data_IF_386540548091
#
_entry.id   IF_386540548091
#
_cell.length_a   1.000
_cell.length_b   1.000
_cell.length_c   1.000
_cell.angle_alpha   90.00
_cell.angle_beta   90.00
_cell.angle_gamma   90.00
#
_symmetry.space_group_name_H-M   'P 1'
#
loop_
_entity.id
_entity.type
_entity.pdbx_description
1 polymer ?
#
# COMPACT_ATOMS: atom_id res chain seq x y z
N UNK A 1 44.89 10.97 9.83
CA UNK A 1 43.41 10.78 10.48
C UNK A 1 42.48 9.53 9.71
N UNK A 2 42.64 8.05 9.70
CA UNK A 2 42.10 7.03 8.65
C UNK A 2 41.10 6.78 9.56
N UNK A 3 40.01 7.25 8.55
CA UNK A 3 38.45 6.79 8.44
C UNK A 3 38.41 5.54 8.77
N UNK A 4 38.05 4.32 9.51
CA UNK A 4 38.10 2.76 9.61
C UNK A 4 36.61 2.93 8.95
N UNK A 5 36.51 2.04 7.59
CA UNK A 5 35.64 1.71 6.67
C UNK A 5 35.18 0.40 7.62
N UNK A 6 33.43 0.83 7.59
CA UNK A 6 32.85 -0.21 8.65
C UNK A 6 32.58 -1.21 8.06
N UNK A 7 32.50 -2.93 8.99
CA UNK A 7 32.85 -3.90 8.05
C UNK A 7 31.17 -4.16 7.61
N UNK A 8 30.83 -4.01 6.87
CA UNK A 8 29.22 -4.75 6.28
C UNK A 8 29.18 -5.92 7.00
N UNK A 9 28.53 -6.23 7.81
CA UNK A 9 28.88 -7.55 8.72
C UNK A 9 27.89 -8.26 7.50
N UNK A 10 28.18 -9.27 7.22
CA UNK A 10 27.36 -10.60 6.27
C UNK A 10 26.20 -10.86 6.78
N UNK A 11 25.22 -10.44 6.24
CA UNK A 11 23.93 -11.28 6.61
C UNK A 11 23.40 -12.51 5.85
N UNK A 12 24.06 -13.68 7.22
CA UNK A 12 23.55 -14.74 6.59
C UNK A 12 21.83 -14.80 6.14
N UNK A 13 21.93 -15.86 4.98
CA UNK A 13 20.62 -16.61 4.72
C UNK A 13 20.02 -17.34 6.24
N UNK A 14 18.83 -17.05 6.18
CA UNK A 14 18.17 -18.08 7.94
C UNK A 14 18.16 -19.38 7.54
N UNK A 15 19.32 -20.24 8.27
CA UNK A 15 19.30 -21.74 8.08
C UNK A 15 18.43 -22.49 8.83
N UNK A 16 17.68 -21.97 9.99
CA UNK A 16 17.44 -22.94 10.89
C UNK A 16 15.44 -22.91 10.37
N UNK A 17 15.16 -24.11 11.36
CA UNK A 17 13.33 -24.36 10.82
C UNK A 17 12.62 -23.75 12.01
N UNK A 18 13.23 -22.78 12.85
CA UNK A 18 12.31 -22.57 13.90
C UNK A 18 13.03 -20.91 14.41
N UNK A 19 11.91 -20.18 14.21
CA UNK A 19 12.62 -18.69 14.58
C UNK A 19 11.61 -18.00 15.80
N UNK A 20 12.28 -17.59 16.90
CA UNK A 20 12.22 -16.69 17.96
C UNK A 20 11.09 -15.11 17.09
N UNK A 21 9.97 -15.08 17.44
CA UNK A 21 8.77 -14.13 17.60
C UNK A 21 9.91 -12.54 16.95
N UNK A 22 10.91 -12.61 17.75
CA UNK A 22 11.83 -11.37 17.57
C UNK A 22 12.70 -11.59 15.97
N UNK A 23 13.18 -12.85 15.69
CA UNK A 23 13.60 -12.82 14.59
C UNK A 23 12.79 -12.52 13.53
N UNK A 24 12.04 -13.32 13.32
CA UNK A 24 10.47 -13.24 12.33
C UNK A 24 10.36 -12.02 11.82
N UNK A 25 9.66 -10.89 13.14
CA UNK A 25 9.87 -9.79 13.31
C UNK A 25 10.78 -9.07 12.95
N UNK A 26 12.11 -9.20 12.47
CA UNK A 26 12.88 -8.67 11.98
C UNK A 26 13.73 -9.20 10.42
N UNK A 27 13.32 -10.29 10.14
CA UNK A 27 12.85 -10.64 8.75
C UNK A 27 11.74 -10.17 8.22
N UNK A 28 10.51 -10.26 8.74
CA UNK A 28 9.76 -8.90 8.04
C UNK A 28 10.26 -7.45 7.54
N UNK A 29 10.89 -7.05 8.59
CA UNK A 29 11.47 -5.29 8.55
C UNK A 29 12.50 -5.52 7.72
N UNK A 30 12.83 -6.31 7.71
CA UNK A 30 14.12 -6.37 6.17
C UNK A 30 13.57 -6.69 4.95
N UNK A 31 12.57 -7.84 4.87
CA UNK A 31 12.16 -7.61 3.90
C UNK A 31 11.25 -6.64 3.15
N UNK A 32 10.71 -5.60 4.22
CA UNK A 32 9.98 -3.98 3.06
C UNK A 32 10.69 -3.51 3.41
N UNK A 33 12.24 -3.23 3.61
CA UNK A 33 13.43 -2.32 3.61
C UNK A 33 13.87 -1.45 4.52
N UNK A 34 13.65 -1.77 5.84
CA UNK A 34 13.19 -1.10 7.06
C UNK A 34 14.89 -1.70 7.97
N UNK A 35 15.65 -2.67 7.50
CA UNK A 35 16.80 -2.66 7.87
C UNK A 35 17.83 -2.16 6.99
N UNK A 36 17.59 -0.86 6.30
CA UNK A 36 18.92 -0.39 5.68
C UNK A 36 18.30 1.49 6.30
N UNK A 37 19.32 2.14 6.34
CA UNK A 37 19.41 3.52 6.66
C UNK A 37 18.44 4.10 4.88
N UNK A 38 17.98 5.11 5.69
CA UNK A 38 17.45 5.53 4.69
C UNK A 38 18.48 6.51 3.89
N UNK A 39 18.28 7.04 2.47
CA UNK A 39 19.03 7.80 1.72
C UNK A 39 19.78 8.79 1.90
N UNK A 40 20.73 9.07 2.08
CA UNK A 40 21.83 10.14 3.17
C UNK A 40 21.99 11.45 1.47
N UNK A 41 21.26 11.11 0.51
CA UNK A 41 21.30 12.35 -0.51
C UNK A 41 20.15 12.70 -1.29
N UNK A 42 19.81 13.01 -2.45
CA UNK A 42 18.74 13.22 -3.40
C UNK A 42 18.21 11.91 -3.73
N UNK A 43 16.34 11.52 -3.47
CA UNK A 43 16.06 10.37 -3.22
C UNK A 43 15.74 10.66 -5.06
N UNK A 44 15.98 9.91 -6.09
CA UNK A 44 15.69 9.89 -7.21
C UNK A 44 14.33 8.49 -7.48
N UNK A 45 14.15 8.17 -8.88
CA UNK A 45 13.46 7.38 -9.42
C UNK A 45 14.10 5.61 -9.01
N UNK A 46 15.21 5.39 -9.10
CA UNK A 46 15.80 4.32 -8.57
C UNK A 46 15.64 3.73 -7.32
N UNK A 47 15.30 4.92 -6.51
CA UNK A 47 14.83 4.43 -4.93
C UNK A 47 13.51 4.01 -5.01
N UNK A 48 12.37 5.11 -5.59
CA UNK A 48 11.13 4.23 -6.12
C UNK A 48 11.04 3.26 -6.33
N UNK A 49 11.34 2.36 -7.13
CA UNK A 49 11.59 1.06 -8.45
C UNK A 49 12.24 0.73 -7.37
N UNK A 50 12.78 0.77 -6.31
CA UNK A 50 13.59 -0.38 -5.57
C UNK A 50 12.50 -0.31 -4.31
N UNK A 51 11.80 0.28 -4.04
CA UNK A 51 11.10 0.32 -2.90
C UNK A 51 9.50 -0.37 -3.45
N UNK A 52 9.28 0.13 -4.41
CA UNK A 52 8.15 -0.30 -5.66
C UNK A 52 8.17 -2.08 -5.86
N UNK A 53 9.37 -1.75 -6.30
CA UNK A 53 9.90 -3.59 -6.82
C UNK A 53 9.75 -4.58 -5.83
N UNK A 54 9.92 -4.08 -4.14
CA UNK A 54 10.30 -4.97 -2.83
C UNK A 54 8.94 -4.79 -2.67
N UNK A 55 8.15 -4.49 -2.43
CA UNK A 55 6.49 -4.32 -1.97
C UNK A 55 5.61 -4.89 -3.11
N UNK A 56 5.91 -4.79 -4.63
CA UNK A 56 5.02 -5.48 -5.47
C UNK A 56 3.78 -4.30 -5.82
N UNK A 57 2.73 -3.75 -4.68
CA UNK A 57 2.25 -2.57 -4.90
C UNK A 57 2.41 -1.17 -3.75
N UNK A 58 1.27 -0.56 -3.98
CA UNK A 58 1.45 0.66 -3.04
C UNK A 58 -0.21 0.81 -3.16
N UNK A 59 -0.88 0.96 -1.91
CA UNK A 59 -2.21 0.81 -1.80
C UNK A 59 -2.17 2.45 -2.02
N UNK A 60 -3.26 2.35 -2.89
CA UNK A 60 -4.24 4.09 -3.16
C UNK A 60 -5.17 4.42 -1.80
N UNK A 61 -4.64 5.10 -1.41
CA UNK A 61 -5.66 5.75 -0.03
C UNK A 61 -5.35 7.19 -0.02
N UNK A 62 -6.66 7.73 -0.43
CA UNK A 62 -6.72 9.78 -0.64
C UNK A 62 -7.02 10.55 0.77
N UNK A 63 -7.11 9.47 1.77
CA UNK A 63 -7.48 10.32 3.02
C UNK A 63 -6.31 10.93 3.37
N UNK A 64 -6.62 12.42 3.41
CA UNK A 64 -5.62 13.75 2.99
C UNK A 64 -5.69 14.37 4.17
N UNK A 65 -5.80 13.52 5.90
CA UNK A 65 -5.70 13.78 6.68
C UNK A 65 -3.91 14.93 7.15
N UNK A 66 -3.23 13.92 6.37
CA UNK A 66 -1.66 13.83 6.79
C UNK A 66 -0.88 14.00 5.32
N UNK A 67 -1.09 12.84 4.53
CA UNK A 67 -0.82 12.79 3.06
C UNK A 67 -1.47 11.65 2.45
N UNK A 68 -1.79 11.44 1.34
CA UNK A 68 -2.25 10.47 0.84
C UNK A 68 -1.48 9.33 1.20
N UNK A 69 -1.89 8.20 1.54
CA UNK A 69 -0.97 7.27 1.68
C UNK A 69 0.12 6.37 1.17
N UNK A 70 -0.16 6.11 -0.24
CA UNK A 70 0.89 5.94 -0.94
C UNK A 70 2.41 6.55 -1.41
N UNK A 71 2.45 7.91 -1.09
CA UNK A 71 3.52 8.39 -0.98
C UNK A 71 4.02 8.14 0.48
N UNK A 72 3.23 8.08 1.62
CA UNK A 72 3.25 7.91 2.92
C UNK A 72 4.14 6.22 2.96
N UNK A 73 3.90 5.63 2.38
CA UNK A 73 4.53 4.20 2.38
C UNK A 73 5.83 4.20 1.68
N UNK A 74 6.35 5.21 0.59
CA UNK A 74 7.66 5.41 0.45
C UNK A 74 8.38 6.34 1.38
N UNK A 75 7.73 7.31 1.86
CA UNK A 75 8.68 8.32 2.87
C UNK A 75 9.16 7.49 4.14
N UNK A 76 8.40 6.62 4.73
CA UNK A 76 8.59 5.86 5.78
C UNK A 76 10.05 5.19 5.63
N UNK A 77 10.45 4.48 4.07
CA UNK A 77 10.94 3.99 3.89
C UNK A 77 12.54 4.67 3.01
N UNK A 78 12.38 5.86 2.41
CA UNK A 78 13.13 7.06 1.92
C UNK A 78 13.63 7.82 2.55
N UNK A 79 12.60 8.66 3.65
CA UNK A 79 12.54 9.60 3.99
C UNK A 79 12.10 10.83 3.21
N UNK A 80 12.71 11.96 2.92
CA UNK A 80 11.55 13.45 2.30
C UNK A 80 12.30 13.05 0.86
N UNK A 81 11.28 13.10 0.18
CA UNK A 81 11.46 13.09 -1.52
C UNK A 81 10.36 13.67 -2.12
N UNK A 82 10.42 14.16 -3.31
CA UNK A 82 9.28 14.79 -4.10
C UNK A 82 8.11 13.76 -4.44
N UNK A 83 7.33 13.88 -4.36
CA UNK A 83 5.78 13.29 -4.70
C UNK A 83 5.80 13.18 -5.93
N UNK A 84 6.03 14.23 -7.05
CA UNK A 84 6.20 14.14 -8.24
C UNK A 84 6.55 13.10 -8.85
N UNK A 85 7.95 12.21 -8.27
CA UNK A 85 8.53 10.91 -8.40
C UNK A 85 7.81 10.15 -8.80
N UNK A 86 6.71 9.97 -7.95
CA UNK A 86 5.42 8.87 -8.25
C UNK A 86 5.09 8.69 -8.65
N UNK A 87 4.23 10.18 -9.22
CA UNK A 87 3.10 10.60 -10.18
C UNK A 87 3.74 10.69 -11.66
N UNK A 88 5.37 10.72 -11.68
CA UNK A 88 5.78 10.32 -13.19
C UNK A 88 6.31 8.78 -13.28
N UNK A 89 6.47 8.16 -12.12
CA UNK A 89 6.72 7.08 -13.00
C UNK A 89 5.27 6.15 -12.88
N UNK A 90 4.09 6.48 -12.78
CA UNK A 90 2.28 6.11 -12.32
C UNK A 90 2.19 6.45 -14.26
N UNK A 91 2.31 7.68 -14.80
CA UNK A 91 1.39 8.55 -15.23
C UNK A 91 2.32 9.15 -16.69
N UNK A 92 3.81 9.23 -16.25
CA UNK A 92 4.32 9.64 -17.24
C UNK A 92 4.78 8.32 -18.10
N UNK A 93 5.78 7.99 -17.24
CA UNK A 93 6.62 6.74 -18.14
C UNK A 93 5.89 5.54 -18.17
N UNK A 94 4.55 5.39 -17.43
CA UNK A 94 3.79 4.54 -17.50
C UNK A 94 4.08 2.92 -17.03
N UNK A 95 5.68 2.87 -15.94
CA UNK A 95 5.88 1.71 -15.52
C UNK A 95 5.15 1.19 -14.29
N UNK A 96 4.08 1.96 -13.78
CA UNK A 96 2.90 1.41 -12.62
C UNK A 96 1.64 1.73 -13.35
N UNK A 97 0.92 0.95 -13.12
CA UNK A 97 -0.85 1.12 -13.85
C UNK A 97 -1.72 1.20 -12.15
N UNK A 98 -2.33 1.81 -11.89
CA UNK A 98 -3.90 1.52 -11.39
C UNK A 98 -4.49 0.38 -11.47
N UNK A 99 -4.79 -0.68 -10.60
CA UNK A 99 -5.12 -1.88 -10.63
C UNK A 99 -6.36 -2.00 -9.11
N UNK A 100 -7.14 -2.74 -9.22
CA UNK A 100 -7.71 -3.63 -7.88
C UNK A 100 -6.76 -5.23 -7.91
N UNK A 101 -5.78 -4.80 -6.47
CA UNK A 101 -5.07 -5.82 -6.19
C UNK A 101 -5.06 -5.90 -4.98
N UNK A 102 -4.30 -5.41 -3.70
CA UNK A 102 -5.13 -5.48 -2.37
C UNK A 102 -5.98 -4.65 -2.45
N UNK A 103 -6.63 -3.71 -2.72
CA UNK A 103 -7.64 -2.47 -2.31
C UNK A 103 -7.36 -2.24 -4.26
N UNK A 104 -7.65 -0.46 -4.10
CA UNK A 104 -6.95 0.14 -5.30
C UNK A 104 -5.91 0.49 -4.85
N UNK A 105 -4.83 -0.06 -5.79
CA UNK A 105 -3.49 0.24 -5.81
C UNK A 105 -2.84 0.58 -6.66
N UNK A 106 -1.35 1.21 -6.61
CA UNK A 106 -0.23 1.17 -7.81
C UNK A 106 0.18 -0.13 -7.67
N UNK A 107 0.34 -0.96 -8.87
CA UNK A 107 1.37 -1.54 -9.37
C UNK A 107 2.25 -1.60 -10.57
N UNK A 108 3.59 -2.57 -10.62
CA UNK A 108 4.52 -2.74 -11.66
C UNK A 108 3.25 -2.83 -12.77
N UNK A 109 3.42 -2.50 -14.06
CA UNK A 109 2.87 -2.74 -15.02
C UNK A 109 2.86 -3.95 -15.95
N UNK A 110 3.74 -3.99 -15.32
CA UNK A 110 4.07 -5.94 -16.06
C UNK A 110 3.23 -7.08 -15.03
N UNK A 111 2.47 -6.24 -13.90
CA UNK A 111 1.69 -7.33 -13.12
C UNK A 111 0.40 -7.28 -13.91
N UNK A 112 -0.01 -6.29 -15.16
CA UNK A 112 -1.26 -6.51 -15.67
C UNK A 112 -1.95 -7.81 -15.53
N UNK A 113 -1.27 -8.52 -16.36
CA UNK A 113 -1.38 -9.91 -17.28
C UNK A 113 -2.19 -10.64 -15.57
N UNK A 114 -1.10 -10.93 -14.74
CA UNK A 114 -1.41 -11.73 -13.31
C UNK A 114 -3.01 -11.09 -12.57
N UNK A 115 -3.15 -9.90 -12.82
CA UNK A 115 -4.41 -9.24 -12.28
C UNK A 115 -5.64 -9.74 -13.42
N UNK A 116 -5.63 -10.33 -14.63
CA UNK A 116 -6.82 -10.45 -15.07
C UNK A 116 -7.94 -10.88 -14.70
N UNK A 117 -8.09 -12.46 -13.90
CA UNK A 117 -8.73 -13.29 -12.64
C UNK A 117 -9.67 -11.99 -11.95
N UNK A 118 -9.06 -10.94 -11.80
CA UNK A 118 -9.71 -10.04 -10.70
C UNK A 118 -10.59 -8.78 -11.73
N UNK A 119 -10.11 -8.35 -12.77
CA UNK A 119 -10.96 -7.94 -13.58
C UNK A 119 -11.93 -8.64 -14.62
N UNK A 120 -12.25 -9.85 -14.07
CA UNK A 120 -13.30 -10.76 -14.92
C UNK A 120 -14.40 -10.97 -13.43
N UNK A 121 -13.72 -10.75 -12.59
CA UNK A 121 -15.14 -10.56 -11.17
C UNK A 121 -15.11 -9.46 -10.20
N UNK A 122 -14.55 -8.17 -10.70
CA UNK A 122 -15.03 -6.89 -10.55
C UNK A 122 -15.65 -6.75 -9.65
N UNK A 123 -15.61 -6.53 -8.38
CA UNK A 123 -16.93 -6.39 -7.51
C UNK A 123 -17.56 -5.41 -7.07
N UNK A 124 -16.91 -4.22 -7.65
CA UNK A 124 -17.64 -2.55 -6.95
C UNK A 124 -18.53 -2.35 -8.70
N UNK A 125 -19.77 -2.52 -8.27
CA UNK A 125 -20.50 -2.03 -9.02
C UNK A 125 -21.71 -1.58 -8.30
N UNK A 126 -22.56 -0.81 -9.34
CA UNK A 126 -24.33 -0.41 -8.40
C UNK A 126 -25.30 -2.08 -8.68
N UNK A 127 -26.09 -2.43 -7.96
CA UNK A 127 -26.80 -3.52 -7.41
C UNK A 127 -28.29 -3.17 -9.21
N UNK A 128 -27.76 -3.87 -9.86
CA UNK A 128 -28.50 -3.73 -11.02
C UNK A 128 -28.00 -2.82 -12.27
N UNK A 129 -26.75 -2.90 -12.22
CA UNK A 129 -25.98 -1.87 -13.48
C UNK A 129 -25.37 -2.66 -14.53
N UNK A 130 -25.50 -3.48 -14.25
CA UNK A 130 -25.29 -4.90 -15.79
C UNK A 130 -26.94 -4.43 -16.32
N UNK A 131 -27.83 -4.47 -15.86
CA UNK A 131 -29.32 -4.62 -16.39
C UNK A 131 -28.91 -3.15 -17.39
N UNK A 132 -28.73 -2.01 -16.15
CA UNK A 132 -28.44 -0.77 -17.16
C UNK A 132 -27.96 -0.63 -18.11
N UNK A 133 -26.76 -1.34 -18.25
CA UNK A 133 -25.61 -1.10 -19.24
C UNK A 133 -26.21 -2.17 -20.49
N UNK A 134 -27.02 -2.90 -20.26
CA UNK A 134 -27.50 -3.84 -21.73
C UNK A 134 -28.72 -2.59 -22.20
N UNK A 135 -29.64 -2.21 -21.34
CA UNK A 135 -30.38 -0.80 -21.53
C UNK A 135 -29.69 0.73 -22.39
N UNK A 136 -28.23 0.83 -21.68
CA UNK A 136 -28.20 2.09 -22.17
C UNK A 136 -26.68 1.89 -23.17
N UNK A 137 -26.74 0.72 -23.54
CA UNK A 137 -25.54 0.02 -24.26
C UNK A 137 -25.07 1.58 -25.44
N UNK A 138 -25.71 1.97 -26.36
CA UNK A 138 -25.16 3.58 -26.91
C UNK A 138 -24.87 4.17 -26.53
N UNK A 139 -24.74 4.80 -24.98
CA UNK A 139 -24.21 5.83 -24.25
C UNK A 139 -22.85 4.45 -23.93
N UNK A 140 -22.48 3.53 -23.42
CA UNK A 140 -21.31 2.86 -23.33
C UNK A 140 -20.42 3.01 -24.41
N UNK A 141 -20.67 2.58 -25.68
CA UNK A 141 -20.26 2.94 -26.88
C UNK A 141 -19.74 4.19 -27.17
N UNK A 142 -20.64 5.55 -27.21
CA UNK A 142 -20.19 6.41 -27.21
C UNK A 142 -19.82 7.30 -26.22
N UNK A 143 -19.65 6.73 -25.10
CA UNK A 143 -18.52 7.22 -23.93
C UNK A 143 -17.02 6.71 -24.46
N UNK A 144 -16.89 4.89 -25.16
CA UNK A 144 -16.03 4.75 -25.50
C UNK A 144 -15.29 5.41 -26.95
N UNK A 145 -15.97 5.98 -27.46
CA UNK A 145 -15.59 6.41 -29.05
C UNK A 145 -15.18 7.93 -28.16
N UNK A 146 -15.67 8.71 -27.66
CA UNK A 146 -15.86 10.26 -27.14
C UNK A 146 -14.03 10.18 -26.58
N UNK A 147 -13.84 9.19 -26.01
CA UNK A 147 -12.72 8.79 -25.13
C UNK A 147 -11.15 8.72 -26.18
N UNK A 148 -11.75 7.42 -27.35
CA UNK A 148 -11.00 7.12 -28.13
C UNK A 148 -10.70 8.84 -29.07
N UNK A 149 -11.82 9.64 -29.22
CA UNK A 149 -11.33 10.92 -29.88
C UNK A 149 -10.77 12.13 -29.10
N UNK A 150 -10.91 12.19 -28.22
CA UNK A 150 -10.78 13.08 -27.44
C UNK A 150 -9.41 13.04 -26.32
N UNK A 151 -9.13 11.66 -26.66
CA UNK A 151 -8.01 11.36 -24.81
C UNK A 151 -8.65 11.15 -23.56
N UNK A 152 -7.85 11.24 -22.75
CA UNK A 152 -8.38 10.96 -21.56
C UNK A 152 -9.72 11.53 -21.00
N UNK A 153 -10.46 11.08 -20.48
CA UNK A 153 -11.74 11.32 -20.08
C UNK A 153 -11.99 11.29 -18.27
N UNK A 154 -12.52 12.19 -17.46
CA UNK A 154 -12.98 12.04 -15.93
C UNK A 154 -14.57 12.04 -16.37
N UNK A 155 -14.80 11.52 -14.80
CA UNK A 155 -16.81 11.19 -15.50
C UNK A 155 -17.38 12.84 -15.43
N UNK A 156 -16.64 14.10 -14.21
CA UNK A 156 -17.28 15.24 -14.70
C UNK A 156 -16.99 15.81 -16.66
N UNK A 157 -16.36 15.22 -17.35
CA UNK A 157 -16.40 15.68 -18.59
C UNK A 157 -17.35 15.19 -19.43
N UNK A 158 -17.87 13.93 -18.91
CA UNK A 158 -19.32 13.03 -19.66
C UNK A 158 -20.36 13.60 -19.36
N UNK A 159 -21.34 13.63 -20.51
CA UNK A 159 -22.97 14.25 -19.98
C UNK A 159 -23.15 13.04 -19.38
N UNK A 160 -24.60 12.97 -18.64
CA UNK A 160 -25.46 11.98 -18.06
C UNK A 160 -26.20 11.75 -19.39
N UNK A 161 -26.86 10.09 -19.36
CA UNK A 161 -26.98 9.85 -20.56
C UNK A 161 -28.74 9.66 -20.44
N UNK A 162 -29.46 10.41 -21.56
CA UNK A 162 -30.84 10.58 -21.09
C UNK A 162 -31.91 9.89 -20.42
N UNK A 163 -32.90 11.01 -20.12
CA UNK A 163 -33.75 9.76 -19.04
C UNK A 163 -33.55 9.71 -17.68
N UNK A 164 -32.05 9.65 -17.45
CA UNK A 164 -31.85 8.37 -15.95
C UNK A 164 -31.26 9.69 -14.78
N UNK A 165 -31.85 9.66 -13.88
CA UNK A 165 -31.53 9.97 -12.27
C UNK A 165 -29.93 10.26 -12.33
N UNK A 166 -29.90 11.45 -12.28
CA UNK A 166 -28.07 12.16 -11.56
C UNK A 166 -27.73 11.27 -10.68
N UNK A 167 -28.42 10.63 -9.48
CA UNK A 167 -27.82 9.63 -8.32
C UNK A 167 -28.24 8.38 -8.87
N UNK A 168 -27.22 7.38 -8.67
CA UNK A 168 -27.35 6.08 -8.57
C UNK A 168 -27.83 5.95 -7.08
N UNK A 169 -29.19 5.55 -6.44
CA UNK A 169 -29.58 5.14 -5.22
C UNK A 169 -28.28 3.76 -4.52
N UNK A 170 -28.24 4.26 -3.16
CA UNK A 170 -27.32 3.61 -2.24
C UNK A 170 -25.86 3.01 -2.93
N UNK A 171 -25.66 3.95 -4.37
CA UNK A 171 -24.53 3.47 -4.67
C UNK A 171 -23.47 4.90 -4.27
N UNK A 172 -22.17 4.29 -3.57
CA UNK A 172 -20.82 5.22 -3.26
C UNK A 172 -20.26 5.96 -4.44
N UNK A 173 -20.78 5.81 -5.80
CA UNK A 173 -20.16 5.90 -6.76
C UNK A 173 -20.78 7.03 -7.38
N UNK A 174 -22.02 7.56 -6.80
CA UNK A 174 -22.86 9.07 -7.09
C UNK A 174 -23.57 9.10 -8.25
N UNK A 175 -23.01 9.27 -9.27
CA UNK A 175 -22.83 9.33 -11.03
C UNK A 175 -22.89 8.24 -11.94
N UNK A 176 -23.70 8.23 -12.95
CA UNK A 176 -23.77 6.96 -14.01
C UNK A 176 -22.46 6.70 -15.10
N UNK A 177 -22.23 8.45 -14.96
CA UNK A 177 -21.15 8.67 -15.80
C UNK A 177 -19.52 7.96 -15.20
N UNK A 178 -19.54 7.90 -13.68
CA UNK A 178 -18.05 7.92 -12.86
C UNK A 178 -18.81 6.23 -12.82
N UNK A 179 -20.11 5.91 -12.50
CA UNK A 179 -20.18 4.12 -12.27
C UNK A 179 -19.60 3.61 -13.38
N UNK A 180 -19.46 4.05 -14.88
CA UNK A 180 -19.23 2.96 -15.98
C UNK A 180 -17.77 3.35 -16.41
N UNK A 181 -17.43 4.39 -16.39
CA UNK A 181 -15.85 4.57 -16.28
C UNK A 181 -15.41 3.61 -14.90
N UNK A 182 -15.62 3.51 -13.62
CA UNK A 182 -14.93 2.43 -12.97
C UNK A 182 -15.56 1.21 -13.05
N UNK A 183 -16.95 1.07 -13.71
CA UNK A 183 -17.07 -0.40 -14.26
C UNK A 183 -16.09 -0.63 -15.50
N UNK A 184 -15.73 -0.12 -16.69
CA UNK A 184 -15.05 -0.31 -17.48
C UNK A 184 -13.38 -0.59 -17.49
N UNK A 185 -13.44 0.71 -16.12
CA UNK A 185 -11.86 0.07 -15.14
C UNK A 185 -11.58 -0.84 -14.66
N UNK A 186 -12.48 -1.62 -14.14
CA UNK A 186 -12.51 -2.89 -13.34
C UNK A 186 -12.71 -3.74 -14.09
N UNK A 187 -13.30 -3.94 -15.83
CA UNK A 187 -13.31 -5.20 -16.76
C UNK A 187 -11.66 -5.00 -17.21
N UNK A 188 -10.82 -3.53 -17.41
CA UNK A 188 -9.83 -3.25 -17.61
C UNK A 188 -9.98 -2.74 -19.44
N UNK A 189 -10.89 -2.77 -19.48
CA UNK A 189 -11.56 -1.81 -21.00
C UNK A 189 -10.62 -0.84 -21.42
N UNK A 190 -10.81 0.35 -19.79
CA UNK A 190 -10.10 1.46 -19.67
C UNK A 190 -8.69 1.04 -18.40
N UNK A 191 -8.21 1.96 -18.12
CA UNK A 191 -7.16 2.21 -17.82
C UNK A 191 -6.56 3.67 -16.91
N UNK A 192 -6.30 4.20 -15.99
CA UNK A 192 -6.16 5.56 -15.72
C UNK A 192 -5.22 6.08 -16.37
N UNK A 193 -4.91 7.09 -16.74
CA UNK A 193 -4.10 8.06 -17.69
C UNK A 193 -3.58 8.82 -16.49
N UNK A 194 -4.24 9.25 -15.90
CA UNK A 194 -3.89 10.81 -15.05
C UNK A 194 -5.11 11.08 -13.88
N UNK A 195 -4.08 12.01 -12.90
CA UNK A 195 -5.48 12.24 -11.70
C UNK A 195 -5.27 13.60 -12.13
N UNK A 196 -6.34 14.46 -12.14
CA UNK A 196 -7.24 15.47 -12.40
C UNK A 196 -6.27 16.16 -10.34
N UNK A 197 -6.16 17.65 -10.84
CA UNK A 197 -5.97 18.35 -9.03
C UNK A 197 -6.86 18.11 -7.95
N UNK A 198 -8.16 17.58 -8.72
CA UNK A 198 -9.32 17.46 -7.94
C UNK A 198 -9.16 15.54 -7.17
N UNK A 199 -8.17 15.13 -7.97
CA UNK A 199 -7.75 13.32 -7.13
C UNK A 199 -8.29 12.73 -8.19
N UNK A 200 -9.71 13.42 -8.98
CA UNK A 200 -10.67 12.23 -10.15
C UNK A 200 -9.66 11.61 -11.09
N UNK A 201 -10.20 10.71 -11.22
CA UNK A 201 -9.60 9.48 -12.16
C UNK A 201 -9.97 9.92 -13.60
N UNK A 202 -9.16 10.30 -14.86
CA UNK A 202 -9.04 10.73 -15.99
C UNK A 202 -8.79 9.29 -16.52
N UNK A 203 -9.24 8.75 -17.79
CA UNK A 203 -9.57 7.16 -18.04
C UNK A 203 -9.45 7.40 -19.86
N UNK A 204 -8.66 6.29 -20.04
CA UNK A 204 -8.16 6.13 -21.59
C UNK A 204 -8.31 5.15 -21.77
N UNK A 205 -8.34 4.46 -22.93
CA UNK A 205 -8.41 2.83 -23.48
C UNK A 205 -7.31 2.43 -23.06
N UNK A 206 -7.35 0.85 -22.20
CA UNK A 206 -6.22 0.48 -21.53
C UNK A 206 -4.93 -0.30 -22.78
N UNK A 207 -5.79 -0.31 -23.83
CA UNK A 207 -4.33 -0.23 -25.31
C UNK A 207 -3.54 0.67 -25.59
N UNK A 208 -4.19 1.99 -24.91
CA UNK A 208 -2.99 2.92 -25.27
C UNK A 208 -1.94 3.26 -24.12
N UNK A 209 -2.45 3.03 -22.93
CA UNK A 209 -1.79 2.78 -21.63
C UNK A 209 -0.72 1.88 -21.20
N UNK A 210 -0.92 0.89 -21.62
CA UNK A 210 -0.53 -0.62 -20.86
C UNK A 210 0.50 -1.23 -22.40
N UNK A 211 1.52 -1.03 -22.05
CA UNK A 211 2.71 -1.79 -23.47
C UNK A 211 1.63 -3.35 -24.01
N UNK A 212 2.27 -3.32 -25.44
CA UNK A 212 1.35 -4.50 -25.75
C UNK A 212 1.79 -5.78 -25.21
N UNK A 213 2.98 -5.76 -25.02
CA UNK A 213 3.56 -7.22 -24.41
C UNK A 213 3.17 -7.46 -22.85
N UNK A 214 2.33 -6.65 -22.53
CA UNK A 214 1.90 -6.95 -21.17
C UNK A 214 0.32 -6.93 -21.41
N UNK A 215 -0.20 -6.23 -22.10
CA UNK A 215 -1.79 -5.70 -22.53
C UNK A 215 -2.55 -7.55 -23.09
N UNK A 216 -1.75 -7.47 -24.06
CA UNK A 216 -1.67 -8.94 -25.22
C UNK A 216 -1.63 -10.28 -24.13
N UNK A 217 -0.87 -9.99 -23.00
CA UNK A 217 -0.19 -11.48 -22.80
C UNK A 217 -1.60 -12.25 -21.98
N UNK A 218 -1.63 -13.13 -22.20
CA UNK A 218 -2.61 -14.04 -21.14
C UNK A 218 -2.20 -14.73 -20.14
N UNK A 219 -2.55 -15.16 -19.24
CA UNK A 219 -1.78 -15.85 -17.91
C UNK A 219 -2.39 -16.94 -17.79
N UNK A 220 -2.71 -18.08 -17.53
CA UNK A 220 -3.31 -19.05 -16.81
C UNK A 220 -3.48 -18.73 -15.03
N UNK A 221 -4.95 -19.02 -14.64
CA UNK A 221 -5.37 -18.43 -13.52
C UNK A 221 -3.92 -18.73 -12.28
N UNK A 222 -3.67 -20.18 -12.60
CA UNK A 222 -2.68 -21.13 -11.42
C UNK A 222 -0.95 -19.94 -11.72
N UNK A 223 -0.85 -19.51 -12.81
CA UNK A 223 0.36 -19.05 -12.92
C UNK A 223 0.38 -17.63 -12.81
N UNK A 224 -1.04 -16.86 -12.61
CA UNK A 224 -1.12 -15.37 -11.84
C UNK A 224 -1.16 -15.54 -10.37
N UNK A 225 -1.71 -16.76 -9.63
CA UNK A 225 -1.72 -16.93 -8.51
C UNK A 225 -0.71 -16.66 -7.97
N UNK A 226 0.06 -18.01 -8.56
CA UNK A 226 1.71 -18.45 -8.48
C UNK A 226 2.30 -17.05 -8.20
N UNK A 227 2.39 -16.36 -9.25
CA UNK A 227 3.18 -15.24 -9.05
C UNK A 227 2.80 -14.00 -7.89
N UNK A 228 1.19 -13.73 -7.61
CA UNK A 228 1.47 -13.00 -6.93
C UNK A 228 1.90 -13.46 -5.39
N UNK A 229 1.35 -14.83 -4.95
CA UNK A 229 2.07 -15.09 -3.95
C UNK A 229 3.77 -15.40 -3.62
N UNK A 230 3.78 -15.56 -4.69
CA UNK A 230 5.66 -15.27 -5.05
C UNK A 230 5.96 -13.65 -4.37
N UNK A 231 5.20 -12.64 -5.24
CA UNK A 231 5.38 -11.28 -4.78
C UNK A 231 5.00 -11.06 -3.25
N UNK A 232 3.86 -11.85 -2.77
CA UNK A 232 3.57 -11.46 -1.34
C UNK A 232 4.61 -12.46 -0.21
N UNK A 233 5.31 -13.05 -0.76
CA UNK A 233 6.36 -13.80 0.19
C UNK A 233 7.56 -12.98 -0.03
N UNK A 234 7.85 -12.63 -0.90
CA UNK A 234 8.92 -11.84 -1.05
C UNK A 234 8.73 -10.29 -0.11
N UNK A 235 7.50 -9.71 -0.32
CA UNK A 235 7.52 -8.39 0.29
C UNK A 235 7.01 -9.02 1.85
N UNK A 236 6.39 -10.10 2.66
CA UNK A 236 6.67 -10.26 3.78
C UNK A 236 7.78 -10.99 4.06
N UNK A 237 8.82 -11.49 3.63
CA UNK A 237 9.86 -12.04 3.83
C UNK A 237 9.20 -13.58 4.95
N UNK A 238 8.66 -13.85 5.86
CA UNK A 238 8.03 -14.56 6.50
C UNK A 238 6.43 -14.25 6.80
N UNK A 239 5.98 -15.27 6.64
CA UNK A 239 4.07 -14.69 6.55
C UNK A 239 3.14 -16.31 6.86
N UNK A 240 2.09 -16.55 7.34
CA UNK A 240 1.09 -17.96 7.23
C UNK A 240 0.55 -17.84 5.75
N UNK A 241 -0.03 -18.76 5.21
CA UNK A 241 -0.91 -19.06 4.17
C UNK A 241 -1.83 -17.69 4.35
N UNK A 242 -2.66 -17.76 4.69
CA UNK A 242 -3.55 -16.68 5.15
C UNK A 242 -2.67 -15.09 4.85
N UNK A 243 -1.81 -14.64 5.42
CA UNK A 243 -0.91 -13.61 4.83
C UNK A 243 -0.46 -13.52 3.93
N UNK A 244 -0.15 -14.45 3.02
CA UNK A 244 0.48 -14.34 1.55
C UNK A 244 -0.76 -15.11 0.40
N UNK A 245 -2.22 -15.06 0.98
CA UNK A 245 -3.37 -14.79 0.18
C UNK A 245 -4.02 -13.34 0.01
N UNK A 246 -4.14 -13.04 1.68
CA UNK A 246 -4.46 -11.60 1.51
C UNK A 246 -3.50 -10.57 1.30
N UNK A 247 -2.41 -10.51 0.61
CA UNK A 247 -1.65 -9.79 -0.12
C UNK A 247 -2.17 -9.22 -1.09
N UNK A 248 -2.63 -9.48 -2.18
CA UNK A 248 -3.61 -9.71 -3.05
C UNK A 248 -4.71 -10.22 -2.90
N UNK A 249 -5.67 -9.87 -1.87
CA UNK A 249 -7.11 -10.71 -1.96
C UNK A 249 -7.27 -11.59 -2.44
N UNK A 250 -6.30 -12.89 -2.63
CA UNK A 250 -6.87 -14.36 -3.18
C UNK A 250 -7.34 -15.17 -1.84
N UNK A 251 -8.21 -16.14 -2.25
CA UNK A 251 -8.78 -16.95 -1.31
C UNK A 251 -7.69 -18.05 -0.46
N UNK A 252 -7.64 -17.96 0.80
CA UNK A 252 -6.79 -19.56 0.93
C UNK A 252 -6.57 -20.41 0.57
N UNK A 253 -7.73 -21.16 0.34
CA UNK A 253 -8.08 -22.30 -0.45
C UNK A 253 -7.64 -22.19 -1.70
N UNK A 254 -7.60 -21.47 -2.36
CA UNK A 254 -6.83 -21.11 -3.95
C UNK A 254 -5.10 -20.58 -3.34
N UNK A 255 -4.57 -20.13 -2.63
CA UNK A 255 -3.64 -20.00 -2.50
C UNK A 255 -2.86 -21.40 -2.42
N UNK A 256 -3.28 -21.83 -1.31
CA UNK A 256 -2.29 -23.13 -0.31
C UNK A 256 -2.09 -24.10 -1.98
N UNK A 257 -2.44 -24.05 -2.48
CA UNK A 257 -1.35 -25.08 -3.73
C UNK A 257 -0.44 -24.41 -4.33
N UNK A 258 -0.67 -23.37 -4.95
CA UNK A 258 0.36 -22.11 -5.36
C UNK A 258 1.70 -22.40 -3.91
N UNK A 259 1.29 -22.16 -2.90
CA UNK A 259 2.20 -21.94 -1.70
C UNK A 259 3.57 -23.55 -1.89
N UNK A 260 2.36 -24.59 -1.85
CA UNK A 260 2.89 -25.80 -1.91
C UNK A 260 3.68 -25.75 -3.16
N UNK A 261 3.20 -25.27 -4.04
CA UNK A 261 4.31 -25.17 -5.29
C UNK A 261 5.45 -24.76 -5.27
N UNK A 262 5.51 -23.56 -4.63
CA UNK A 262 6.85 -22.21 -4.53
C UNK A 262 7.46 -23.66 -3.39
N UNK A 263 6.51 -24.10 -2.13
CA UNK A 263 8.08 -24.52 -1.44
C UNK A 263 8.21 -25.89 -2.37
N UNK A 264 7.82 -26.83 -2.94
CA UNK A 264 8.42 -27.61 -3.81
C UNK A 264 9.99 -27.51 -4.47
N UNK A 265 9.24 -26.17 -5.39
CA UNK A 265 10.43 -25.04 -5.84
C UNK A 265 11.88 -24.52 -5.51
N UNK A 266 11.33 -24.88 -3.78
CA UNK A 266 12.57 -24.14 -2.97
C UNK A 266 12.66 -22.68 -2.99
N UNK A 267 11.48 -21.91 -3.46
CA UNK A 267 11.14 -20.70 -3.57
C UNK A 267 10.91 -20.23 -2.08
N UNK A 268 9.93 -21.41 -1.22
CA UNK A 268 9.26 -20.92 0.16
C UNK A 268 9.99 -22.12 0.55
N UNK A 269 10.18 -21.97 1.72
CA UNK A 269 10.42 -23.22 2.77
C UNK A 269 9.87 -22.92 4.40
N UNK A 270 8.65 -24.06 4.70
CA UNK A 270 8.46 -23.84 5.74
C UNK A 270 9.29 -24.03 6.89
N UNK A 271 8.56 -23.62 8.11
CA UNK A 271 9.14 -22.97 9.18
C UNK A 271 8.23 -23.11 10.50
N UNK A 272 8.61 -22.96 11.90
CA UNK A 272 8.10 -23.10 13.00
C UNK A 272 8.46 -21.54 13.13
N UNK A 273 7.64 -20.72 13.86
CA UNK A 273 7.65 -19.59 14.59
C UNK A 273 6.91 -19.80 16.34
N UNK A 274 8.35 -18.84 16.97
CA UNK A 274 7.48 -18.74 18.37
C UNK A 274 6.01 -18.12 18.62
N UNK A 275 5.50 -18.60 19.38
CA UNK A 275 4.11 -18.08 19.38
C UNK A 275 3.04 -18.03 18.04
N UNK A 276 3.54 -18.86 17.01
CA UNK A 276 2.79 -18.87 16.02
C UNK A 276 1.58 -19.97 15.57
N UNK A 277 0.34 -20.00 15.72
CA UNK A 277 -0.67 -21.13 15.54
C UNK A 277 -0.12 -21.76 14.11
N UNK A 278 0.14 -22.96 13.81
CA UNK A 278 0.67 -23.61 12.31
C UNK A 278 1.51 -23.18 11.36
N UNK A 279 1.79 -23.78 10.40
CA UNK A 279 3.61 -23.00 9.31
C UNK A 279 3.64 -21.99 9.16
N UNK A 280 4.47 -21.67 9.37
CA UNK A 280 5.06 -19.98 8.77
C UNK A 280 5.69 -20.54 7.23
N UNK A 281 5.76 -19.52 6.54
CA UNK A 281 6.54 -19.46 5.04
C UNK A 281 7.46 -18.31 4.98
N UNK A 282 8.75 -19.09 4.92
CA UNK A 282 10.31 -18.24 4.93
C UNK A 282 10.30 -18.03 3.28
N UNK A 283 10.65 -16.91 2.58
CA UNK A 283 10.89 -16.80 1.43
C UNK A 283 12.64 -17.28 1.43
N UNK A 284 12.71 -17.71 0.00
CA UNK A 284 14.25 -17.88 0.23
C UNK A 284 15.34 -17.30 0.29
N UNK A 285 15.02 -15.68 0.06
CA UNK A 285 15.88 -14.79 0.29
C UNK A 285 15.93 -14.16 1.08
N UNK A 286 15.25 -14.34 2.28
CA UNK A 286 14.77 -13.73 3.32
C UNK A 286 16.10 -13.41 3.88
N UNK A 287 16.26 -12.28 4.67
CA UNK A 287 17.77 -11.78 5.48
C UNK A 287 17.36 -11.83 6.91
N UNK A 288 17.81 -12.15 7.69
CA UNK A 288 17.55 -11.98 9.25
C UNK A 288 18.62 -10.99 9.82
N UNK A 289 18.55 -9.67 9.68
CA UNK A 289 19.59 -8.91 10.39
C UNK A 289 19.66 -9.11 11.70
N UNK A 290 20.64 -8.37 12.37
CA UNK A 290 21.47 -8.98 14.09
C UNK A 290 20.36 -7.62 14.93
N UNK A 291 19.95 -6.60 14.11
CA UNK A 291 19.07 -5.76 14.73
C UNK A 291 18.60 -4.76 13.20
N UNK A 292 17.71 -3.84 13.94
CA UNK A 292 16.53 -2.97 12.77
C UNK A 292 16.91 -1.55 13.40
N UNK A 293 17.22 -0.68 12.61
CA UNK A 293 17.64 0.81 13.29
C UNK A 293 16.69 2.01 12.69
N UNK A 294 15.10 1.42 12.38
CA UNK A 294 14.28 2.26 11.91
C UNK A 294 14.20 2.94 12.94
N UNK A 295 13.75 4.28 11.99
CA UNK A 295 12.62 5.25 13.48
C UNK A 295 11.95 5.96 12.11
N UNK A 296 10.95 5.87 12.27
CA UNK A 296 9.33 6.23 11.34
C UNK A 296 8.09 6.20 11.58
N UNK A 297 6.93 7.15 11.26
CA UNK A 297 6.11 6.83 11.09
C UNK A 297 5.34 5.88 9.77
N UNK A 298 4.52 5.03 10.12
CA UNK A 298 3.79 4.11 9.50
C UNK A 298 2.76 4.27 8.86
N UNK A 299 2.22 4.13 7.68
CA UNK A 299 1.12 4.78 7.26
C UNK A 299 0.17 3.72 7.35
N UNK A 300 -1.83 3.73 8.17
CA UNK A 300 -2.57 2.64 8.46
C UNK A 300 -2.54 2.16 7.12
N UNK A 301 -2.26 2.35 5.93
CA UNK A 301 -2.26 1.33 4.55
C UNK A 301 -1.17 0.67 4.02
N UNK A 302 0.09 0.43 5.01
CA UNK A 302 1.59 0.10 5.04
C UNK A 302 1.24 -1.19 4.55
N UNK A 303 1.69 -2.05 3.50
CA UNK A 303 2.11 -3.57 3.96
C UNK A 303 2.48 -4.27 5.12
N UNK A 304 3.55 -3.42 5.90
CA UNK A 304 3.60 -4.00 6.70
C UNK A 304 2.11 -3.93 8.22
N UNK A 305 1.52 -3.38 8.15
CA UNK A 305 0.61 -3.08 8.95
C UNK A 305 -0.86 -3.49 8.73
N UNK A 306 -1.15 -2.90 7.59
CA UNK A 306 -2.56 -3.56 6.61
C UNK A 306 -3.46 -4.31 7.47
N UNK A 307 -2.72 -5.56 7.54
CA UNK A 307 -3.27 -6.90 8.10
C UNK A 307 -3.51 -6.89 9.41
N UNK A 308 -4.29 -6.39 10.18
CA UNK A 308 -4.44 -6.03 11.65
C UNK A 308 -3.80 -7.61 12.44
N UNK A 309 -4.57 -8.70 12.16
CA UNK A 309 -3.53 -9.59 12.89
C UNK A 309 -2.36 -10.29 12.88
N UNK A 310 -2.01 -9.71 11.72
CA UNK A 310 -0.13 -9.60 11.02
C UNK A 310 0.66 -9.06 12.06
N UNK A 311 0.19 -7.45 12.35
CA UNK A 311 0.87 -6.94 13.06
C UNK A 311 1.12 -7.13 14.60
N UNK A 312 -0.59 -7.63 14.72
CA UNK A 312 -0.85 -7.94 16.54
C UNK A 312 0.23 -9.67 16.36
N UNK A 313 0.34 -10.56 15.59
CA UNK A 313 0.81 -11.29 15.68
C UNK A 313 2.59 -10.97 16.07
N UNK A 314 3.00 -9.91 15.03
CA UNK A 314 4.31 -9.74 14.71
C UNK A 314 4.96 -8.59 16.22
N UNK A 315 3.68 -7.86 16.46
CA UNK A 315 4.43 -6.80 17.27
C UNK A 315 3.61 -6.36 18.57
N UNK A 316 2.59 -7.56 19.08
CA UNK A 316 2.24 -7.24 19.89
C UNK A 316 1.26 -6.11 20.21
N UNK A 317 0.92 -5.46 18.75
CA UNK A 317 0.54 -4.37 18.60
C UNK A 317 -1.02 -4.17 18.13
N UNK A 318 -2.16 -3.95 18.86
CA UNK A 318 -3.34 -4.05 18.60
C UNK A 318 -3.58 -3.20 17.96
N UNK A 319 -3.93 -3.38 16.47
CA UNK A 319 -4.07 -1.57 15.43
C UNK A 319 -5.38 -1.16 15.03
N UNK A 320 -6.69 -0.05 15.23
CA UNK A 320 -7.15 0.26 14.42
C UNK A 320 -7.33 1.53 14.04
N UNK A 321 -7.72 1.41 12.57
CA UNK A 321 -7.73 2.73 11.75
C UNK A 321 -9.15 3.75 12.34
N UNK A 322 -9.29 4.36 12.92
CA UNK A 322 -10.40 5.00 14.02
C UNK A 322 -11.28 6.33 12.74
N UNK A 323 -10.35 6.54 11.67
CA UNK A 323 -11.18 7.76 11.16
C UNK A 323 -12.88 7.71 10.93
N UNK A 324 -12.96 6.41 10.47
CA UNK A 324 -14.59 6.48 10.47
C UNK A 324 -15.75 6.14 11.33
N UNK A 325 -14.86 6.50 12.58
CA UNK A 325 -15.37 6.06 13.79
C UNK A 325 -15.82 7.44 14.46
N UNK A 326 -17.21 7.59 15.16
CA UNK A 326 -17.74 8.64 15.58
C UNK A 326 -16.55 9.41 16.98
N UNK A 327 -16.22 10.75 16.81
CA UNK A 327 -15.40 11.71 17.54
C UNK A 327 -15.37 10.82 19.13
N UNK A 328 -16.77 10.38 19.29
CA UNK A 328 -16.63 10.28 21.10
C UNK A 328 -16.27 9.00 21.47
N UNK A 329 -15.94 7.89 20.04
CA UNK A 329 -15.97 6.58 20.63
C UNK A 329 -14.39 6.31 19.80
N UNK A 330 -13.83 7.14 19.62
CA UNK A 330 -12.39 6.95 19.24
C UNK A 330 -11.16 7.05 20.20
N UNK A 331 -11.05 5.84 20.55
CA UNK A 331 -9.90 5.35 21.43
C UNK A 331 -8.33 6.64 21.63
N UNK A 332 -7.92 6.35 19.93
CA UNK A 332 -6.68 6.30 20.00
C UNK A 332 -6.82 8.19 18.88
N UNK A 333 -7.71 8.44 18.17
CA UNK A 333 -7.38 9.69 17.69
C UNK A 333 -8.37 8.97 16.12
N UNK A 334 -8.13 10.43 15.36
CA UNK A 334 -8.17 10.19 13.76
C UNK A 334 -7.59 9.85 13.26
N UNK A 335 -6.53 9.97 13.19
CA UNK A 335 -5.44 9.78 12.15
C UNK A 335 -4.42 9.21 12.49
N UNK A 336 -4.09 7.98 13.38
CA UNK A 336 -3.14 7.51 13.93
C UNK A 336 -1.98 6.90 13.50
N UNK A 337 -0.53 7.33 13.57
CA UNK A 337 0.51 6.63 12.93
C UNK A 337 1.11 5.87 14.00
N UNK A 338 1.18 4.69 13.73
CA UNK A 338 2.13 3.63 14.55
C UNK A 338 3.53 4.55 14.48
N UNK A 339 4.26 4.73 15.57
CA UNK A 339 6.05 5.01 15.60
C UNK A 339 6.37 3.42 15.84
N UNK A 340 7.11 3.36 14.28
CA UNK A 340 8.60 2.40 14.10
C UNK A 340 9.63 2.65 14.77
N UNK A 341 9.92 1.93 15.80
CA UNK A 341 11.59 2.54 16.43
C UNK A 341 12.25 1.39 16.73
N UNK A 342 13.81 1.08 15.93
CA UNK A 342 14.12 -0.19 16.16
C UNK A 342 13.20 -1.35 15.12
N UNK A 343 13.08 -2.44 16.19
CA UNK A 343 12.38 -3.56 15.77
C UNK A 343 11.04 -3.56 15.95
N UNK A 344 10.56 -2.22 16.80
CA UNK A 344 8.89 -2.49 17.57
C UNK A 344 8.29 -1.28 17.28
N UNK A 345 7.30 -1.56 17.14
CA UNK A 345 5.81 -0.20 17.21
C UNK A 345 5.60 0.29 18.70
N UNK A 346 6.19 1.20 18.51
CA UNK A 346 6.50 1.40 20.70
C UNK A 346 5.27 2.74 20.64
N UNK A 347 4.86 3.26 19.48
CA UNK A 347 3.75 4.63 19.93
C UNK A 347 2.74 4.43 18.89
N UNK A 348 1.57 5.22 19.06
CA UNK A 348 0.23 5.89 18.57
C UNK A 348 0.65 7.40 18.46
N UNK A 349 0.56 7.87 16.90
CA UNK A 349 0.64 9.73 16.95
C UNK A 349 -0.68 9.94 16.36
N UNK A 350 -1.54 10.83 16.91
CA UNK A 350 -2.79 11.39 16.15
C UNK A 350 -2.14 12.24 15.42
N UNK A 351 -2.13 12.15 14.11
CA UNK A 351 -1.38 13.50 13.27
C UNK A 351 -2.62 14.32 12.46
N UNK A 352 -2.58 15.68 12.12
CA UNK A 352 -3.20 16.50 11.38
C UNK A 352 -2.37 17.55 10.80
N UNK A 353 -2.33 17.21 9.48
CA UNK A 353 -1.75 18.72 8.24
C UNK A 353 -2.59 19.84 8.47
N UNK A 354 -2.36 20.90 9.09
CA UNK A 354 -2.76 22.60 9.19
C UNK A 354 -2.00 22.88 8.29
N UNK A 355 -2.32 22.52 6.89
CA UNK A 355 -1.87 23.16 5.63
C UNK A 355 -2.07 25.14 5.62
N UNK A 356 -3.18 25.21 6.31
CA UNK A 356 -3.23 26.92 6.41
C UNK A 356 -2.53 27.74 7.18
N UNK A 357 -1.90 27.31 8.17
CA UNK A 357 -1.43 27.65 9.20
C UNK A 357 0.14 27.08 9.32
N UNK A 358 0.43 26.14 8.03
CA UNK A 358 1.87 25.71 7.87
C UNK A 358 2.29 24.91 9.15
N UNK A 359 1.33 23.82 9.77
CA UNK A 359 1.95 23.48 10.92
C UNK A 359 1.45 21.35 10.82
N UNK A 360 2.15 20.83 11.50
CA UNK A 360 2.15 19.47 11.54
C UNK A 360 1.98 19.33 12.81
N UNK A 361 0.40 18.96 13.33
CA UNK A 361 -0.25 18.81 14.57
C UNK A 361 -0.50 17.15 15.17
N UNK A 362 0.49 17.11 15.78
CA UNK A 362 0.39 15.95 16.94
C UNK A 362 -0.64 15.93 17.81
N UNK A 363 -1.66 15.62 17.98
CA UNK A 363 -2.87 16.07 18.78
C UNK A 363 -2.52 15.37 20.04
N UNK A 364 -2.19 13.90 19.95
CA UNK A 364 -2.12 12.89 21.15
C UNK A 364 -0.88 12.12 20.68
N UNK A 365 -0.05 11.21 21.38
CA UNK A 365 1.32 10.43 21.84
C UNK A 365 0.72 9.72 22.80
N UNK A 366 0.12 8.12 22.13
CA UNK A 366 0.28 7.15 22.89
C UNK A 366 1.43 6.23 22.97
N UNK A 367 2.00 5.94 23.97
CA UNK A 367 3.43 5.36 24.58
C UNK A 367 2.81 4.16 24.33
N UNK A 368 3.42 2.60 23.89
CA UNK A 368 3.08 1.33 24.31
C UNK A 368 3.41 1.23 25.53
N UNK A 369 2.96 0.21 26.18
CA UNK A 369 3.48 -0.52 27.42
C UNK A 369 5.37 -1.03 27.58
N UNK A 370 6.46 -0.56 28.30
CA UNK A 370 7.10 -1.19 28.32
C UNK A 370 7.99 0.03 27.70
N UNK A 371 7.48 0.95 26.96
CA UNK A 371 8.40 1.85 25.68
C UNK A 371 9.48 3.07 26.71
N UNK A 372 10.57 2.58 27.21
CA UNK A 372 11.51 4.32 27.54
C UNK A 372 11.07 5.27 26.67
N UNK A 373 10.66 6.12 27.26
CA UNK A 373 10.27 7.42 26.45
C UNK A 373 10.86 8.24 26.64
N UNK A 374 12.35 7.95 27.21
CA UNK A 374 13.50 9.27 27.55
C UNK A 374 14.60 8.62 25.80
N UNK A 375 14.79 7.51 25.49
CA UNK A 375 15.26 6.80 24.47
C UNK A 375 14.16 7.15 23.08
N UNK A 376 12.81 7.10 23.18
CA UNK A 376 11.95 7.11 21.67
C UNK A 376 11.80 8.31 21.69
N UNK A 377 11.58 9.54 22.38
CA UNK A 377 11.09 10.56 22.18
C UNK A 377 12.02 11.71 21.22
N UNK A 378 12.90 11.96 21.18
CA UNK A 378 14.38 12.32 20.47
C UNK A 378 14.06 11.93 19.50
N UNK A 379 13.86 10.27 18.78
CA UNK A 379 14.04 9.73 17.45
C UNK A 379 12.47 10.57 17.41
N UNK A 380 11.40 10.18 17.96
CA UNK A 380 9.96 10.71 17.21
C UNK A 380 9.73 11.89 16.71
N UNK A 381 10.54 13.11 18.09
CA UNK A 381 10.58 15.08 17.70
C UNK A 381 11.23 14.94 16.04
N UNK A 382 12.26 14.56 16.04
CA UNK A 382 13.31 14.10 14.90
C UNK A 382 12.32 13.84 13.37
N UNK A 383 11.73 12.76 13.76
CA UNK A 383 10.83 11.92 12.63
C UNK A 383 9.22 13.00 12.27
N UNK A 384 9.00 13.78 13.34
CA UNK A 384 7.75 14.77 13.24
C UNK A 384 8.47 16.06 12.64
N UNK A 385 9.82 16.51 12.63
CA UNK A 385 10.17 17.56 12.15
C UNK A 385 10.44 17.48 10.73
N UNK A 386 11.21 16.11 10.14
CA UNK A 386 11.88 15.23 9.30
C UNK A 386 10.46 15.18 8.02
N UNK A 387 8.79 14.86 8.84
CA UNK A 387 7.78 14.51 8.10
C UNK A 387 7.03 16.21 7.53
N UNK A 388 7.49 17.34 8.66
CA UNK A 388 6.70 18.51 8.67
C UNK A 388 7.33 19.09 7.27
N UNK A 389 8.99 18.96 7.29
CA UNK A 389 9.82 19.66 6.18
C UNK A 389 9.41 19.12 5.08
N UNK A 390 9.33 17.67 4.77
CA UNK A 390 8.89 17.37 3.97
C UNK A 390 7.13 17.56 3.20
N UNK A 391 5.82 17.91 4.21
CA UNK A 391 5.20 18.14 3.63
C UNK A 391 5.32 19.99 3.72
N UNK A 392 6.40 20.27 2.98
CA UNK A 392 6.30 21.74 3.26
C UNK A 392 5.71 22.59 4.68
N UNK A 393 6.03 22.14 5.97
CA UNK A 393 5.03 22.86 6.97
C UNK A 393 5.81 23.40 8.08
N UNK A 394 6.10 24.01 8.40
CA UNK A 394 6.93 25.59 8.74
C UNK A 394 7.37 24.59 10.30
N UNK A 395 6.19 24.02 11.07
CA UNK A 395 6.13 23.99 12.26
C UNK A 395 5.39 22.69 12.97
N UNK A 396 5.93 22.28 14.01
CA UNK A 396 5.53 21.11 14.48
C UNK A 396 4.79 21.43 15.78
N UNK A 397 3.45 21.30 15.70
CA UNK A 397 2.73 21.44 16.86
C UNK A 397 2.43 19.89 17.79
N UNK A 398 2.91 19.85 18.90
CA UNK A 398 2.64 18.91 20.02
C UNK A 398 1.27 19.68 21.37
N UNK A 399 0.32 18.97 21.34
CA UNK A 399 -0.66 18.88 22.32
C UNK A 399 0.06 18.40 23.01
N UNK A 400 0.33 19.20 24.43
CA UNK A 400 0.17 18.77 25.84
C UNK A 400 -0.44 17.33 26.18
N UNK A 401 0.43 15.84 26.65
CA UNK A 401 -0.35 14.32 26.58
C UNK A 401 -1.58 14.52 27.42
N UNK A 402 -2.62 14.43 26.64
CA UNK A 402 -3.84 13.67 27.28
C UNK A 402 -3.48 12.45 27.97
N UNK A 403 -2.83 12.30 29.05
CA UNK A 403 -2.35 10.93 30.02
C UNK A 403 -3.64 10.50 29.96
N UNK A 404 -4.20 9.36 29.53
CA UNK A 404 -5.07 8.06 29.88
C UNK A 404 -5.38 8.35 31.32
N UNK A 405 -5.63 8.84 32.02
CA UNK A 405 -5.86 8.59 33.36
C UNK A 405 -7.16 6.91 33.17
#
# INVERSE_FOLDING_TARGET
>A
MRVRAGRVATIGRVSRDHLSIAEARRVALAAQGFDRPRPGGRVDLRHLRAVIGRLGLLQLDFVNVVVPAHYQVLYSRLGPYRMSLLDKLAYHRRELTEQWAHEASLVPVELWPHLGHRREVHPIRPRGFDSFLDQHSGYVDWVLEEIGRRGPLAAEDLPMPDGVSRHLEGSWLGTVPRALLEHLFGRGVLAVAERRPSMARAFDRSEHLIPLEHHGRTVTRDEAQRELIRIAARAHGIATAADLADYFRLRVGEAKPRIAELVENGELREIEVEGWRGSAYLHRDARLPRRVDAATLVSPFDPLIWTRKRTERLFGFDYRFEIFIPREQRRWGCYVLPFLHGDRLVARVDLKADRANGRLLALATHYEPGTDRAEVEPALNTELETMAAWLELETVVRSANASLS
#
